data_IF_592458268609
#
_entry.id   IF_592458268609
#
_cell.length_a   1.000
_cell.length_b   1.000
_cell.length_c   1.000
_cell.angle_alpha   90.00
_cell.angle_beta   90.00
_cell.angle_gamma   90.00
#
_symmetry.space_group_name_H-M   'P 1'
#
loop_
_entity.id
_entity.type
_entity.pdbx_description
1 polymer ?
#
# COMPACT_ATOMS: atom_id res chain seq x y z
N UNK A 1 -11.20 6.84 -10.15
CA UNK A 1 -10.61 7.69 -11.87
C UNK A 1 -11.18 7.34 -12.37
N UNK A 2 -12.12 8.18 -13.34
CA UNK A 2 -12.98 7.65 -14.72
C UNK A 2 -11.84 7.79 -15.44
N UNK A 3 -12.09 6.54 -16.56
CA UNK A 3 -11.43 6.59 -17.62
C UNK A 3 -10.92 7.89 -18.76
N UNK A 4 -9.71 8.50 -18.29
CA UNK A 4 -9.19 9.62 -19.49
C UNK A 4 -8.96 9.06 -20.85
N UNK A 5 -9.03 7.63 -21.44
CA UNK A 5 -8.07 7.20 -22.29
C UNK A 5 -8.41 7.79 -23.42
N UNK A 6 -10.02 8.03 -23.71
CA UNK A 6 -11.13 8.33 -24.90
C UNK A 6 -10.00 10.31 -24.95
N UNK A 7 -10.23 10.84 -24.23
CA UNK A 7 -9.82 12.48 -24.27
C UNK A 7 -8.29 12.12 -24.94
N UNK A 8 -7.35 11.42 -24.07
CA UNK A 8 -6.00 11.18 -24.69
C UNK A 8 -5.81 11.02 -26.31
N UNK A 9 -6.75 9.86 -26.51
CA UNK A 9 -6.49 9.81 -28.49
C UNK A 9 -6.99 10.97 -29.14
N UNK A 10 -8.19 11.82 -28.80
CA UNK A 10 -8.72 12.55 -29.46
C UNK A 10 -8.05 14.06 -29.60
N UNK A 11 -6.57 14.11 -28.15
CA UNK A 11 -5.84 15.35 -28.46
C UNK A 11 -4.23 15.07 -28.49
N UNK A 12 -3.91 14.17 -29.20
CA UNK A 12 -2.58 13.80 -29.32
C UNK A 12 -1.92 14.17 -28.22
N UNK A 13 -2.19 14.45 -26.92
CA UNK A 13 -0.84 14.56 -26.04
C UNK A 13 -0.11 13.72 -25.62
N UNK A 14 1.06 14.45 -25.33
CA UNK A 14 2.51 13.60 -25.30
C UNK A 14 2.40 12.76 -23.54
N UNK A 15 2.72 11.30 -23.73
CA UNK A 15 3.02 10.46 -22.95
C UNK A 15 3.99 10.20 -22.48
N UNK A 16 5.03 10.49 -22.97
CA UNK A 16 6.55 10.85 -22.69
C UNK A 16 7.16 11.57 -22.50
N UNK A 17 7.88 11.95 -21.77
CA UNK A 17 8.49 13.36 -21.75
C UNK A 17 10.13 12.66 -21.12
N UNK A 18 11.09 13.94 -21.99
CA UNK A 18 12.59 13.51 -21.47
C UNK A 18 12.82 14.19 -19.80
N UNK A 19 12.06 14.95 -19.56
CA UNK A 19 11.99 16.00 -17.90
C UNK A 19 10.71 15.51 -17.40
N UNK A 20 10.72 15.41 -16.47
CA UNK A 20 9.77 15.26 -15.30
C UNK A 20 10.27 16.56 -14.21
N UNK A 21 9.84 17.20 -13.74
CA UNK A 21 10.01 17.64 -12.42
C UNK A 21 9.08 17.65 -11.52
N UNK A 22 8.86 17.04 -10.48
CA UNK A 22 7.64 16.57 -9.67
C UNK A 22 7.57 17.86 -8.08
N UNK A 23 8.48 18.80 -7.82
CA UNK A 23 8.78 19.39 -6.90
C UNK A 23 8.92 18.50 -5.83
N UNK A 24 8.07 18.62 -4.54
CA UNK A 24 7.59 17.94 -3.35
C UNK A 24 7.28 16.30 -3.38
N UNK A 25 6.48 16.52 -4.65
CA UNK A 25 5.63 15.56 -4.63
C UNK A 25 5.65 13.97 -4.59
N UNK A 26 7.50 13.74 -4.59
CA UNK A 26 7.56 12.28 -3.53
C UNK A 26 7.50 12.86 -2.58
N UNK A 27 7.53 13.49 -1.86
CA UNK A 27 7.22 13.45 0.23
C UNK A 27 5.74 12.95 0.50
N UNK A 28 5.07 12.87 -0.47
CA UNK A 28 3.66 12.41 -0.64
C UNK A 28 2.74 11.00 -1.23
N UNK A 29 3.93 10.72 -1.76
CA UNK A 29 4.12 9.82 -2.57
C UNK A 29 4.15 8.05 -2.72
N UNK A 30 5.11 7.80 -1.50
CA UNK A 30 5.98 7.25 -1.25
C UNK A 30 7.20 7.14 -1.89
N UNK A 31 8.11 8.13 -1.77
CA UNK A 31 9.03 8.96 -2.14
C UNK A 31 9.49 8.39 -3.32
N UNK A 32 10.90 7.77 -3.31
CA UNK A 32 11.56 7.17 -4.19
C UNK A 32 10.73 5.69 -5.30
N UNK A 33 10.33 5.17 -4.42
CA UNK A 33 9.53 3.88 -4.75
C UNK A 33 8.13 4.44 -5.62
N UNK A 34 7.58 5.30 -5.09
CA UNK A 34 6.41 6.12 -6.00
C UNK A 34 6.77 6.67 -7.28
N UNK A 35 7.85 7.09 -7.07
CA UNK A 35 8.57 8.02 -8.31
C UNK A 35 9.11 6.99 -9.62
N UNK A 36 9.53 5.62 -8.61
CA UNK A 36 9.99 4.72 -9.86
C UNK A 36 9.06 4.01 -10.26
N UNK A 37 7.92 3.98 -9.57
CA UNK A 37 6.51 2.90 -10.13
C UNK A 37 5.46 3.78 -11.18
N UNK A 38 5.54 5.32 -10.93
CA UNK A 38 4.54 6.41 -11.23
C UNK A 38 5.00 7.19 -12.54
N UNK A 39 6.68 7.50 -11.88
CA UNK A 39 7.05 8.89 -12.89
C UNK A 39 7.69 7.98 -13.86
N UNK A 40 8.23 7.55 -13.40
CA UNK A 40 9.79 6.92 -14.50
C UNK A 40 9.26 6.25 -15.29
N UNK A 41 8.08 5.53 -15.84
CA UNK A 41 7.61 4.82 -16.94
C UNK A 41 7.07 5.61 -18.05
N UNK A 42 6.90 7.12 -17.62
CA UNK A 42 6.54 8.31 -18.14
C UNK A 42 7.84 8.77 -19.24
N UNK A 43 9.27 8.32 -18.66
CA UNK A 43 10.00 8.30 -19.48
C UNK A 43 10.16 8.33 -20.75
N UNK A 44 11.19 8.91 -22.04
CA UNK A 44 11.31 8.14 -23.11
C UNK A 44 12.44 7.52 -23.36
N UNK A 45 13.52 7.83 -22.75
CA UNK A 45 14.62 6.92 -22.91
C UNK A 45 15.76 6.97 -22.10
N UNK A 46 16.63 6.38 -21.66
CA UNK A 46 17.94 6.41 -20.60
C UNK A 46 18.55 7.49 -20.68
N UNK A 47 18.57 8.43 -21.34
CA UNK A 47 19.06 9.88 -21.18
C UNK A 47 17.67 10.54 -20.49
N UNK A 48 16.52 10.50 -20.31
CA UNK A 48 15.31 11.05 -19.89
C UNK A 48 15.96 11.08 -18.56
N UNK A 49 15.24 11.98 -17.62
CA UNK A 49 15.21 12.33 -16.20
C UNK A 49 14.02 12.79 -15.16
N UNK A 50 13.66 12.09 -14.26
CA UNK A 50 12.79 12.42 -13.52
C UNK A 50 13.56 13.20 -11.91
N UNK A 51 13.18 14.69 -11.66
CA UNK A 51 13.93 15.52 -10.54
C UNK A 51 12.73 15.61 -9.85
N UNK A 52 13.11 15.88 -8.90
CA UNK A 52 12.18 16.43 -7.21
C UNK A 52 12.70 16.51 -6.08
N UNK A 53 12.24 18.13 -5.42
CA UNK A 53 13.44 18.31 -3.89
C UNK A 53 12.21 17.49 -2.73
N UNK A 54 12.86 17.98 -1.62
CA UNK A 54 12.53 17.01 -0.53
C UNK A 54 12.01 18.30 0.34
N UNK A 55 10.76 19.09 0.99
CA UNK A 55 10.32 19.76 1.86
C UNK A 55 9.71 19.59 2.91
N UNK A 56 8.94 18.45 3.01
CA UNK A 56 8.39 18.04 4.44
C UNK A 56 9.16 16.75 5.01
N UNK A 57 9.59 15.84 4.59
CA UNK A 57 10.30 14.88 4.88
C UNK A 57 11.67 15.37 5.04
N UNK A 58 12.69 16.07 4.72
CA UNK A 58 13.89 16.00 4.93
C UNK A 58 14.39 16.43 6.16
N UNK A 59 13.67 16.98 7.51
CA UNK A 59 14.08 16.61 9.00
C UNK A 59 14.54 15.86 9.30
N UNK A 60 13.83 14.82 8.89
CA UNK A 60 13.43 13.72 9.40
C UNK A 60 14.88 12.82 8.98
N UNK A 61 15.01 12.80 7.84
CA UNK A 61 16.41 12.48 7.28
C UNK A 61 18.07 13.26 7.60
N UNK A 62 17.91 14.14 7.99
CA UNK A 62 19.56 14.91 8.41
C UNK A 62 20.45 14.12 8.95
N UNK A 63 20.15 13.34 10.12
CA UNK A 63 21.26 12.40 10.54
C UNK A 63 21.67 11.23 9.74
N UNK A 64 21.05 10.83 8.70
CA UNK A 64 21.10 9.46 7.69
C UNK A 64 20.17 9.88 6.45
N UNK A 65 21.14 10.85 5.27
CA UNK A 65 20.24 11.25 4.44
C UNK A 65 20.02 9.53 3.30
N UNK A 66 20.66 8.80 3.72
CA UNK A 66 21.09 7.45 2.89
C UNK A 66 19.75 6.75 3.37
N UNK A 67 19.13 7.08 4.45
CA UNK A 67 17.87 6.18 4.96
C UNK A 67 16.44 6.40 4.35
N UNK A 68 16.71 7.68 3.26
CA UNK A 68 15.30 7.40 2.53
C UNK A 68 15.11 7.08 1.48
N UNK A 69 15.97 6.30 0.61
CA UNK A 69 15.57 5.08 0.13
C UNK A 69 14.96 4.05 0.45
N UNK A 70 15.41 3.77 1.87
CA UNK A 70 15.54 2.65 2.34
C UNK A 70 13.90 2.66 3.27
N UNK A 71 13.80 4.18 3.71
CA UNK A 71 12.42 4.36 4.04
C UNK A 71 11.60 4.03 3.05
N UNK A 72 11.06 4.52 2.36
CA UNK A 72 10.17 4.04 1.30
C UNK A 72 10.27 3.27 0.26
N UNK A 73 11.42 2.68 -0.02
CA UNK A 73 11.37 1.59 -0.99
C UNK A 73 12.02 -0.04 -0.44
N UNK A 74 12.53 0.24 0.95
CA UNK A 74 12.93 -1.08 1.65
C UNK A 74 14.24 -1.57 0.50
N UNK A 75 15.14 -0.05 -0.05
CA UNK A 75 15.88 -0.66 -0.78
C UNK A 75 17.07 0.09 -0.49
N UNK A 76 18.55 -0.02 -0.76
CA UNK A 76 19.51 1.07 -1.01
C UNK A 76 19.43 1.80 -2.71
N UNK A 77 19.43 3.07 -2.71
CA UNK A 77 19.78 3.75 -3.89
C UNK A 77 20.62 3.07 -4.92
N UNK A 78 21.84 1.67 -4.57
CA UNK A 78 22.39 0.69 -5.60
C UNK A 78 21.30 -0.34 -6.33
N UNK A 79 20.52 -0.83 -5.74
CA UNK A 79 20.01 -1.88 -5.69
C UNK A 79 18.69 -1.54 -6.78
N UNK A 80 18.46 0.06 -7.16
CA UNK A 80 17.33 0.21 -7.60
C UNK A 80 16.82 -0.14 -8.85
N UNK A 81 18.29 -0.44 -9.80
CA UNK A 81 18.97 -0.63 -11.16
C UNK A 81 18.06 -2.82 -10.96
N UNK A 82 18.58 -3.30 -10.22
CA UNK A 82 17.84 -4.84 -10.02
C UNK A 82 16.40 -5.00 -10.20
N UNK A 83 15.89 -4.34 -8.48
CA UNK A 83 14.62 -3.95 -8.56
C UNK A 83 13.28 -3.76 -8.99
N UNK A 84 14.11 -2.06 -9.25
CA UNK A 84 12.74 -0.98 -9.84
C UNK A 84 13.19 -0.70 -11.78
N UNK A 85 14.01 -1.56 -12.29
CA UNK A 85 14.37 -1.25 -13.81
C UNK A 85 14.91 0.51 -14.16
N UNK A 86 15.24 1.33 -12.74
CA UNK A 86 15.93 2.70 -13.01
C UNK A 86 16.88 2.75 -12.50
N UNK A 87 17.96 3.51 -12.61
CA UNK A 87 18.86 4.23 -11.59
C UNK A 87 18.71 5.57 -10.98
N UNK A 88 19.50 5.34 -9.57
CA UNK A 88 19.29 6.95 -9.24
C UNK A 88 20.73 7.46 -9.65
N UNK A 89 20.30 8.73 -10.69
CA UNK A 89 21.28 8.94 -10.52
C UNK A 89 22.10 10.10 -10.05
N UNK A 90 21.28 10.87 -8.82
CA UNK A 90 21.86 11.66 -8.00
C UNK A 90 20.69 11.59 -6.68
N UNK A 91 20.88 11.52 -5.32
CA UNK A 91 19.63 11.22 -4.42
C UNK A 91 20.55 11.73 -2.59
N UNK A 92 19.99 13.23 -2.42
CA UNK A 92 20.39 13.58 -1.88
C UNK A 92 18.96 14.54 -0.98
N UNK A 93 18.83 14.66 0.03
CA UNK A 93 17.32 14.94 1.03
C UNK A 93 17.30 15.83 1.41
N UNK A 94 18.72 16.74 1.15
CA UNK A 94 19.23 18.19 1.39
C UNK A 94 18.77 19.12 -0.17
N UNK A 95 19.10 18.71 -0.82
CA UNK A 95 19.20 19.19 -2.36
C UNK A 95 17.35 18.09 -3.25
N UNK A 96 18.41 17.18 -4.44
CA UNK A 96 17.30 16.66 -5.14
C UNK A 96 17.72 15.04 -5.39
N UNK A 97 16.46 14.39 -5.84
CA UNK A 97 16.54 13.25 -6.19
C UNK A 97 16.26 12.56 -7.55
N UNK A 98 17.07 12.22 -8.33
CA UNK A 98 17.11 12.43 -9.50
C UNK A 98 16.98 10.66 -9.94
N UNK A 99 15.63 10.27 -10.79
CA UNK A 99 15.38 9.40 -11.11
C UNK A 99 16.07 8.89 -12.78
N UNK A 100 16.72 7.82 -13.44
CA UNK A 100 16.35 7.67 -14.98
C UNK A 100 16.05 6.60 -15.38
N UNK A 101 15.43 6.07 -16.45
CA UNK A 101 15.10 4.64 -16.56
C UNK A 101 16.04 4.11 -16.75
N UNK A 102 15.91 2.47 -17.06
CA UNK A 102 16.98 1.68 -17.48
C UNK A 102 15.97 0.98 -18.94
N UNK A 103 16.88 0.66 -19.70
CA UNK A 103 16.27 -0.34 -20.48
C UNK A 103 15.37 -1.66 -20.34
N UNK A 104 14.09 -1.96 -20.46
CA UNK A 104 13.39 -3.10 -20.28
C UNK A 104 12.99 -3.87 -21.24
N UNK A 105 13.10 -5.28 -21.24
CA UNK A 105 13.43 -6.08 -19.91
C UNK A 105 14.78 -5.85 -19.63
N UNK A 106 15.01 -6.10 -18.45
CA UNK A 106 16.44 -6.14 -17.44
C UNK A 106 17.01 -7.27 -18.04
N UNK A 107 18.42 -8.36 -18.35
CA UNK A 107 19.11 -8.88 -18.45
C UNK A 107 19.08 -9.67 -17.54
N UNK A 108 18.53 -11.16 -17.20
CA UNK A 108 18.70 -11.39 -15.71
C UNK A 108 19.67 -11.55 -15.18
N UNK A 109 21.14 -11.75 -15.63
CA UNK A 109 21.68 -11.56 -14.28
C UNK A 109 22.05 -10.30 -13.86
N UNK A 110 21.74 -9.57 -14.45
CA UNK A 110 20.83 -7.96 -13.91
C UNK A 110 19.78 -8.02 -12.89
N UNK A 111 19.02 -8.72 -12.63
CA UNK A 111 18.33 -8.67 -11.83
C UNK A 111 18.21 -9.09 -10.42
N UNK A 112 17.66 -9.16 -9.37
CA UNK A 112 18.11 -9.87 -7.73
C UNK A 112 17.18 -11.37 -8.41
N UNK A 113 18.14 -12.01 -7.42
CA UNK A 113 17.46 -13.43 -7.27
C UNK A 113 16.18 -13.89 -6.91
N UNK A 114 15.52 -14.71 -7.41
CA UNK A 114 13.97 -15.16 -6.86
C UNK A 114 14.12 -15.00 -5.34
N UNK A 115 14.96 -15.55 -4.23
CA UNK A 115 15.09 -15.32 -2.97
C UNK A 115 14.82 -13.99 -2.43
N UNK A 116 15.90 -12.78 -2.76
CA UNK A 116 15.98 -11.98 -2.47
C UNK A 116 15.16 -10.42 -2.79
N UNK A 117 14.20 -10.83 -4.50
CA UNK A 117 13.08 -10.55 -4.74
C UNK A 117 11.96 -10.45 -3.85
N UNK A 118 11.69 -11.69 -2.99
CA UNK A 118 10.78 -12.50 -2.27
C UNK A 118 11.33 -11.71 -0.64
N UNK A 119 12.09 -11.78 -0.34
CA UNK A 119 12.44 -10.85 0.84
C UNK A 119 12.13 -9.56 0.74
N UNK A 120 12.53 -8.80 -0.32
CA UNK A 120 12.31 -7.48 -0.32
C UNK A 120 10.91 -7.43 -0.75
N UNK A 121 9.68 -8.27 -1.38
CA UNK A 121 8.58 -8.03 -1.75
C UNK A 121 7.69 -7.87 -0.46
N UNK A 122 7.66 -8.98 0.35
CA UNK A 122 7.71 -9.12 2.17
C UNK A 122 7.63 -7.99 2.84
N UNK A 123 9.20 -7.51 2.65
CA UNK A 123 9.12 -6.14 3.72
C UNK A 123 8.66 -5.12 3.07
N UNK A 124 8.46 -5.01 1.71
CA UNK A 124 7.48 -3.81 1.00
C UNK A 124 6.14 -4.02 1.61
N UNK A 125 5.44 -5.18 1.69
CA UNK A 125 4.32 -5.95 1.52
C UNK A 125 3.66 -5.33 3.26
N UNK A 126 4.84 -6.03 4.17
CA UNK A 126 4.50 -5.58 5.74
C UNK A 126 4.45 -4.24 5.88
N UNK A 127 5.11 -3.65 5.72
CA UNK A 127 5.15 -1.92 5.75
C UNK A 127 4.37 -1.35 5.33
N UNK A 128 3.44 -1.76 4.17
CA UNK A 128 2.41 -1.62 3.41
C UNK A 128 1.11 -1.59 4.88
N UNK A 129 1.13 -2.92 5.40
CA UNK A 129 -0.37 -3.27 6.13
C UNK A 129 0.30 -3.02 7.40
N UNK A 130 1.94 -2.21 8.36
CA UNK A 130 1.66 -2.07 8.78
C UNK A 130 2.80 -0.84 8.94
N UNK A 131 2.44 0.58 9.30
CA UNK A 131 3.60 1.65 8.89
C UNK A 131 4.33 1.54 10.21
N UNK A 132 5.37 1.96 10.41
CA UNK A 132 6.45 2.55 10.94
C UNK A 132 5.86 3.43 11.84
N UNK A 133 6.02 3.64 13.39
CA UNK A 133 5.75 5.38 13.76
C UNK A 133 6.41 6.63 13.16
N UNK A 134 4.98 7.79 13.72
CA UNK A 134 5.54 8.80 13.35
C UNK A 134 6.74 8.93 14.37
N UNK A 135 7.83 10.34 13.92
CA UNK A 135 8.96 10.74 14.75
C UNK A 135 8.83 12.29 15.31
N UNK A 136 9.01 13.09 15.91
CA UNK A 136 9.13 14.38 16.35
C UNK A 136 9.95 15.45 15.96
N UNK A 137 10.46 14.65 14.51
CA UNK A 137 11.51 15.56 13.77
C UNK A 137 11.07 16.00 12.27
N UNK A 138 10.29 15.40 11.90
CA UNK A 138 10.00 15.36 10.41
C UNK A 138 8.76 14.50 10.55
N UNK A 139 8.04 15.13 8.73
CA UNK A 139 6.59 14.20 8.64
C UNK A 139 7.71 13.37 7.76
N UNK A 140 7.42 12.23 8.11
CA UNK A 140 7.50 10.68 6.88
C UNK A 140 5.93 10.53 7.18
N UNK A 141 5.84 10.77 5.34
CA UNK A 141 4.14 9.89 5.14
C UNK A 141 4.33 8.60 4.51
N UNK A 142 3.90 7.96 4.97
CA UNK A 142 3.88 6.46 4.18
C UNK A 142 2.19 6.25 3.70
N UNK A 143 2.01 6.57 2.10
CA UNK A 143 0.59 6.23 1.79
C UNK A 143 0.60 5.15 0.67
N UNK A 144 1.35 4.04 1.34
CA UNK A 144 1.36 3.11 0.45
C UNK A 144 0.22 2.55 0.87
N UNK A 145 -0.63 1.66 -0.19
CA UNK A 145 -1.55 0.96 -0.04
C UNK A 145 -1.57 -0.83 -0.86
N UNK A 146 -2.29 -1.75 -0.56
CA UNK A 146 -2.51 -2.78 -1.49
C UNK A 146 -2.55 -2.59 -3.09
N UNK A 147 -3.50 -1.46 -3.52
CA UNK A 147 -3.14 -0.82 -4.82
C UNK A 147 -1.74 -0.51 -5.35
N UNK A 148 -1.05 0.17 -4.61
CA UNK A 148 -0.16 0.75 -4.91
C UNK A 148 1.51 -0.79 -4.85
N UNK A 149 1.33 -2.01 -3.74
CA UNK A 149 2.06 -2.86 -3.88
C UNK A 149 1.78 -3.52 -4.89
N UNK A 150 -0.06 -3.93 -5.77
CA UNK A 150 -0.31 -4.53 -6.65
C UNK A 150 0.41 -4.12 -8.11
N UNK A 151 0.00 -2.40 -8.28
CA UNK A 151 1.18 -2.00 -9.25
C UNK A 151 2.77 -2.14 -9.14
N UNK A 152 3.32 -2.12 -8.56
CA UNK A 152 4.56 -3.05 -7.83
C UNK A 152 4.65 -4.27 -8.63
N UNK A 153 3.85 -5.47 -8.50
CA UNK A 153 4.06 -6.62 -9.27
C UNK A 153 3.80 -6.58 -10.98
N UNK A 154 3.38 -5.55 -11.30
CA UNK A 154 2.67 -5.37 -12.53
C UNK A 154 3.51 -4.62 -13.05
N UNK A 155 4.86 -3.67 -12.34
CA UNK A 155 5.96 -2.97 -12.85
C UNK A 155 6.95 -4.15 -12.55
N UNK A 156 7.33 -5.02 -11.73
CA UNK A 156 7.90 -5.83 -11.90
C UNK A 156 8.22 -7.14 -13.31
N UNK A 157 7.25 -7.10 -13.57
CA UNK A 157 7.05 -8.49 -15.07
C UNK A 157 7.54 -7.36 -16.24
N UNK A 158 7.07 -5.53 -16.07
CA UNK A 158 7.70 -4.66 -16.99
C UNK A 158 9.55 -4.90 -16.93
N UNK A 159 9.79 -5.08 -15.98
CA UNK A 159 10.87 -4.94 -15.20
C UNK A 159 11.85 -5.97 -15.65
N UNK A 160 11.29 -7.35 -16.09
CA UNK A 160 11.89 -8.57 -16.79
C UNK A 160 11.41 -9.47 -15.54
N UNK A 161 11.17 -9.19 -14.31
CA UNK A 161 11.13 -10.64 -13.68
C UNK A 161 10.18 -11.72 -14.23
N UNK A 162 10.52 -12.57 -13.74
CA UNK A 162 9.49 -14.06 -14.41
C UNK A 162 7.93 -14.07 -14.06
N UNK A 163 7.40 -14.26 -15.20
CA UNK A 163 5.61 -13.90 -14.31
C UNK A 163 5.31 -14.55 -13.28
N UNK A 164 6.04 -16.04 -13.76
CA UNK A 164 5.41 -17.54 -12.41
C UNK A 164 5.89 -16.82 -11.03
N UNK A 165 6.71 -16.28 -10.86
CA UNK A 165 7.49 -15.90 -9.20
C UNK A 165 6.33 -14.51 -8.90
N UNK A 166 6.17 -14.04 -9.56
CA UNK A 166 4.98 -12.71 -9.39
C UNK A 166 4.02 -13.04 -8.96
N UNK A 167 3.24 -14.43 -9.62
CA UNK A 167 1.85 -15.26 -9.42
C UNK A 167 1.64 -16.16 -8.20
N UNK A 168 3.37 -16.90 -8.43
CA UNK A 168 3.51 -18.11 -7.36
C UNK A 168 2.92 -16.48 -5.66
N UNK A 169 3.91 -15.36 -5.31
CA UNK A 169 3.99 -14.97 -4.63
C UNK A 169 2.40 -14.24 -3.91
N UNK A 170 1.36 -13.55 -5.37
CA UNK A 170 0.44 -13.18 -5.19
C UNK A 170 -0.74 -14.20 -4.78
N UNK A 171 -0.59 -15.68 -5.01
CA UNK A 171 -1.13 -16.70 -5.02
C UNK A 171 -0.93 -17.16 -3.40
N UNK A 172 -0.25 -16.70 -2.93
CA UNK A 172 0.23 -17.11 -1.44
C UNK A 172 -0.27 -16.27 -0.41
N UNK A 173 -0.02 -14.84 -1.11
CA UNK A 173 -0.90 -13.78 -0.03
C UNK A 173 -2.45 -14.19 -0.22
N UNK A 174 -3.09 -14.30 -1.26
CA UNK A 174 -4.70 -14.50 -1.92
C UNK A 174 -5.06 -15.76 -1.22
N UNK A 175 -4.10 -16.54 -1.02
CA UNK A 175 -4.45 -17.76 -0.32
C UNK A 175 -4.17 -17.98 1.69
N UNK A 176 -4.06 -16.35 1.64
CA UNK A 176 -3.42 -16.33 3.04
C UNK A 176 -2.32 -17.55 3.80
N UNK A 177 -1.37 -18.16 2.52
CA UNK A 177 -0.31 -19.36 2.78
C UNK A 177 0.80 -18.48 2.56
N UNK A 178 1.45 -17.81 2.75
CA UNK A 178 2.40 -16.47 2.78
C UNK A 178 3.13 -16.70 4.01
N UNK A 179 4.95 -17.29 4.30
CA UNK A 179 5.55 -17.96 5.51
C UNK A 179 6.49 -16.95 5.41
N UNK A 180 6.72 -16.45 6.10
CA UNK A 180 8.05 -15.90 6.39
C UNK A 180 8.20 -15.60 8.10
N UNK A 181 9.95 -15.47 8.42
CA UNK A 181 10.33 -14.88 9.49
C UNK A 181 10.66 -13.36 10.04
N UNK A 182 9.61 -12.50 8.60
CA UNK A 182 10.22 -11.41 8.75
C UNK A 182 9.11 -10.58 9.52
N UNK A 183 9.41 -9.03 10.23
CA UNK A 183 8.10 -8.61 10.93
C UNK A 183 8.26 -7.27 10.08
N UNK A 184 7.30 -6.59 10.43
CA UNK A 184 6.88 -5.36 9.81
C UNK A 184 7.69 -4.47 10.61
N UNK A 185 8.19 -3.20 10.33
CA UNK A 185 8.92 -2.65 11.25
C UNK A 185 8.22 -1.36 12.02
N UNK A 186 7.96 -1.86 13.19
CA UNK A 186 7.36 -0.98 14.18
C UNK A 186 7.65 0.15 15.03
N UNK A 187 8.87 0.38 14.80
CA UNK A 187 9.77 1.71 15.25
C UNK A 187 9.50 2.82 14.57
N UNK A 188 10.15 4.03 15.15
CA UNK A 188 10.06 5.57 14.64
C UNK A 188 10.92 5.72 13.33
N UNK A 189 10.11 6.19 12.27
CA UNK A 189 10.86 6.51 11.05
C UNK A 189 11.64 7.52 11.15
N UNK A 190 12.62 7.67 10.43
CA UNK A 190 13.22 6.58 9.52
C UNK A 190 13.71 5.25 9.85
N UNK A 191 13.27 4.54 8.44
CA UNK A 191 14.08 3.46 9.00
C UNK A 191 15.45 3.63 8.25
N UNK A 192 16.75 3.35 9.32
CA UNK A 192 18.08 3.34 9.67
C UNK A 192 18.48 2.14 8.36
N UNK A 193 19.61 2.68 7.59
CA UNK A 193 20.03 1.29 6.65
C UNK A 193 20.91 0.12 7.65
N UNK A 194 21.34 0.64 9.02
CA UNK A 194 21.66 0.14 10.26
C UNK A 194 20.36 -1.15 10.55
N UNK A 195 19.14 -0.86 10.35
CA UNK A 195 18.41 -1.62 11.18
C UNK A 195 18.75 -2.87 10.55
N UNK A 196 18.65 -3.83 11.70
CA UNK A 196 18.60 -5.13 11.68
C UNK A 196 16.85 -5.66 12.03
N UNK A 197 16.27 -5.86 10.92
CA UNK A 197 14.57 -6.36 10.49
C UNK A 197 14.67 -7.44 11.63
N UNK A 198 13.69 -7.25 12.99
CA UNK A 198 13.15 -8.07 13.72
C UNK A 198 12.78 -9.69 13.11
N UNK A 199 13.28 -10.56 13.51
CA UNK A 199 13.26 -11.85 12.89
C UNK A 199 12.30 -12.40 14.08
N UNK A 200 10.76 -13.01 13.32
CA UNK A 200 10.15 -14.10 14.39
C UNK A 200 10.80 -15.33 14.28
N UNK A 201 9.58 -16.26 14.21
CA UNK A 201 9.61 -17.75 14.17
C UNK A 201 9.83 -18.05 13.10
N UNK A 202 10.88 -18.75 12.81
CA UNK A 202 11.22 -19.69 11.39
C UNK A 202 9.64 -19.99 11.11
N UNK A 203 9.60 -20.11 9.23
CA UNK A 203 8.27 -20.61 9.26
C UNK A 203 7.16 -19.97 9.71
N UNK A 204 6.87 -18.61 9.89
CA UNK A 204 5.81 -18.83 10.55
C UNK A 204 4.68 -18.36 9.47
N UNK A 205 3.58 -18.84 9.61
CA UNK A 205 3.18 -18.34 8.59
C UNK A 205 1.95 -17.01 8.83
N UNK A 206 1.82 -16.29 8.05
CA UNK A 206 1.07 -14.72 8.37
C UNK A 206 -0.04 -14.81 8.27
N UNK A 207 -1.05 -13.85 8.95
CA UNK A 207 -2.43 -13.94 9.04
C UNK A 207 -2.96 -13.11 8.61
N UNK A 208 -3.34 -13.33 7.52
CA UNK A 208 -3.81 -11.84 6.17
C UNK A 208 -5.01 -11.57 6.52
N UNK A 209 -5.54 -12.48 7.04
CA UNK A 209 -7.55 -12.33 6.52
C UNK A 209 -8.05 -10.90 6.86
N UNK A 210 -7.51 -9.99 8.42
CA UNK A 210 -8.41 -8.55 8.27
C UNK A 210 -7.80 -8.00 6.32
N UNK A 211 -7.27 -8.04 5.55
CA UNK A 211 -7.03 -7.73 4.31
C UNK A 211 -7.15 -8.37 2.97
N UNK A 212 -7.86 -9.31 3.26
CA UNK A 212 -8.08 -10.67 2.09
C UNK A 212 -9.34 -10.01 1.65
N UNK A 213 -10.27 -8.95 2.38
CA UNK A 213 -11.13 -8.68 1.96
C UNK A 213 -10.74 -7.44 0.73
N UNK A 214 -10.30 -6.59 0.96
CA UNK A 214 -9.56 -5.65 -0.08
C UNK A 214 -9.00 -6.27 -1.03
N UNK A 215 -7.68 -7.31 -0.76
CA UNK A 215 -7.57 -7.72 -1.91
C UNK A 215 -8.16 -8.52 -3.15
N UNK A 216 -9.09 -9.21 -2.61
CA UNK A 216 -10.02 -10.37 -3.03
C UNK A 216 -10.64 -8.76 -4.21
N UNK A 217 -11.44 -7.43 -3.61
CA UNK A 217 -11.94 -6.89 -4.48
C UNK A 217 -10.95 -6.05 -5.48
N UNK A 218 -9.58 -5.76 -5.10
CA UNK A 218 -8.88 -5.29 -6.25
C UNK A 218 -8.12 -6.27 -6.84
N UNK A 219 -8.14 -7.64 -6.91
CA UNK A 219 -7.96 -8.76 -7.73
C UNK A 219 -8.85 -9.42 -8.99
N UNK A 220 -10.43 -9.32 -7.96
CA UNK A 220 -11.07 -9.38 -8.69
C UNK A 220 -11.53 -8.72 -9.77
N UNK A 221 -10.86 -7.20 -10.08
CA UNK A 221 -11.11 -6.35 -10.89
C UNK A 221 -10.48 -5.95 -12.01
N UNK A 222 -8.73 -6.36 -11.50
CA UNK A 222 -8.14 -6.27 -12.44
C UNK A 222 -7.30 -7.65 -12.97
N UNK A 223 -7.87 -8.56 -13.11
CA UNK A 223 -7.74 -9.88 -12.94
C UNK A 223 -6.91 -9.66 -14.60
N UNK A 224 -8.19 -9.25 -15.62
CA UNK A 224 -7.92 -9.33 -17.13
C UNK A 224 -6.75 -8.57 -17.81
N UNK A 225 -6.25 -7.66 -16.82
CA UNK A 225 -5.19 -6.64 -16.42
C UNK A 225 -4.10 -7.23 -16.46
N UNK A 226 -4.19 -8.04 -15.74
CA UNK A 226 -2.56 -8.83 -14.80
C UNK A 226 -1.97 -8.96 -16.26
N UNK A 227 -0.71 -9.07 -16.26
CA UNK A 227 0.43 -9.17 -17.01
C UNK A 227 1.31 -10.94 -16.62
N UNK A 228 0.66 -11.54 -15.73
CA UNK A 228 0.48 -13.01 -15.43
C UNK A 228 -0.25 -13.81 -14.87
N UNK A 229 -0.22 -15.35 -15.58
CA UNK A 229 -2.04 -15.67 -15.11
C UNK A 229 -1.31 -15.75 -13.67
N UNK A 230 -2.55 -16.12 -12.56
CA UNK A 230 -3.36 -16.31 -11.40
C UNK A 230 -4.22 -17.61 -11.41
N UNK A 231 -3.19 -18.75 -10.66
CA UNK A 231 -4.70 -19.94 -10.02
C UNK A 231 -5.20 -18.99 -8.86
N UNK A 232 -6.72 -19.09 -9.23
CA UNK A 232 -7.48 -17.79 -8.17
C UNK A 232 -8.15 -19.34 -7.29
N UNK A 233 -8.34 -18.83 -6.14
CA UNK A 233 -8.98 -19.42 -5.10
C UNK A 233 -10.29 -19.61 -5.93
N UNK A 234 -10.98 -20.75 -5.45
CA UNK A 234 -12.81 -20.50 -6.30
C UNK A 234 -13.61 -19.98 -5.45
N UNK A 235 -13.44 -19.19 -4.66
CA UNK A 235 -13.83 -18.05 -3.40
C UNK A 235 -13.65 -16.84 -3.92
N UNK A 236 -13.12 -16.70 -4.98
CA UNK A 236 -12.83 -15.30 -5.32
C UNK A 236 -13.95 -14.89 -5.90
N UNK A 237 -14.33 -13.44 -5.71
CA UNK A 237 -15.48 -12.89 -6.39
C UNK A 237 -15.59 -12.45 -7.68
N UNK A 238 -16.75 -12.47 -8.94
CA UNK A 238 -16.37 -11.62 -10.02
C UNK A 238 -16.66 -10.52 -9.80
N UNK A 239 -16.08 -9.56 -10.68
CA UNK A 239 -15.75 -8.24 -11.03
C UNK A 239 -17.13 -7.63 -11.07
N UNK A 240 -18.02 -8.19 -11.12
CA UNK A 240 -19.47 -7.54 -11.13
C UNK A 240 -19.70 -7.70 -9.77
N UNK A 241 -19.90 -8.49 -8.65
CA UNK A 241 -20.04 -8.85 -7.66
C UNK A 241 -19.35 -8.20 -6.72
N UNK A 242 -18.42 -6.81 -7.02
CA UNK A 242 -18.02 -5.92 -6.02
C UNK A 242 -18.86 -4.88 -6.44
N UNK A 243 -19.46 -4.33 -5.17
CA UNK A 243 -19.83 -3.03 -4.84
C UNK A 243 -19.70 -1.93 -4.54
N UNK A 244 -19.67 -0.87 -5.22
CA UNK A 244 -19.04 0.27 -4.46
C UNK A 244 -20.14 0.68 -3.36
N UNK A 245 -19.53 1.12 -1.91
CA UNK A 245 -20.62 1.44 -0.75
C UNK A 245 -19.77 2.32 -0.32
N UNK A 246 -20.76 3.08 0.30
CA UNK A 246 -20.59 4.74 1.26
C UNK A 246 -21.45 4.31 2.69
N UNK A 247 -20.87 5.25 3.60
CA UNK A 247 -21.57 5.41 5.12
C UNK A 247 -21.02 6.84 5.34
N UNK A 248 -21.99 7.61 5.99
CA UNK A 248 -21.34 8.95 6.64
C UNK A 248 -20.83 8.35 8.35
N UNK A 249 -20.05 9.61 8.38
CA UNK A 249 -19.32 9.52 9.75
C UNK A 249 -19.03 10.79 10.39
N UNK A 250 -18.72 10.96 11.34
CA UNK A 250 -18.04 12.64 11.34
C UNK A 250 -16.90 12.39 11.78
N UNK A 251 -15.70 13.19 11.43
CA UNK A 251 -14.30 12.97 11.93
C UNK A 251 -14.04 14.36 13.53
N UNK A 252 -13.15 13.51 13.63
CA UNK A 252 -12.83 13.95 14.94
C UNK A 252 -11.67 14.85 14.92
N UNK A 253 -11.75 16.27 15.43
CA UNK A 253 -10.79 17.28 15.42
C UNK A 253 -10.51 17.85 13.97
N UNK A 254 -9.74 19.11 14.08
CA UNK A 254 -9.09 19.51 12.82
C UNK A 254 -7.70 18.73 12.94
N UNK A 255 -7.84 17.56 12.58
CA UNK A 255 -6.69 16.66 11.85
C UNK A 255 -6.02 17.55 11.00
N UNK A 256 -4.67 17.61 11.39
CA UNK A 256 -3.63 18.46 10.40
C UNK A 256 -3.76 17.13 8.92
N UNK A 257 -5.02 17.22 8.22
CA UNK A 257 -5.30 16.51 7.51
C UNK A 257 -4.50 16.32 6.57
N UNK A 258 -3.81 18.06 5.99
CA UNK A 258 -2.83 17.49 5.63
C UNK A 258 -1.26 16.95 5.39
N UNK A 259 -1.18 16.08 6.36
CA UNK A 259 -0.08 14.97 6.68
C UNK A 259 -0.43 13.56 7.20
N UNK A 260 -1.67 12.98 7.40
CA UNK A 260 -1.86 12.05 8.12
C UNK A 260 -2.42 10.70 6.59
N UNK A 261 -2.62 9.39 6.79
CA UNK A 261 -2.97 8.33 6.37
C UNK A 261 -3.69 8.14 6.71
N UNK A 262 -5.26 7.65 6.23
CA UNK A 262 -6.45 7.06 6.11
C UNK A 262 -6.32 5.68 5.63
N UNK A 263 -7.14 5.08 6.14
CA UNK A 263 -7.48 3.60 6.11
C UNK A 263 -9.32 3.72 6.89
N UNK A 264 -9.36 2.60 6.55
CA UNK A 264 -11.26 2.41 7.10
C UNK A 264 -10.69 0.92 7.50
N UNK A 265 -11.15 1.31 8.79
CA UNK A 265 -11.45 -0.34 9.93
C UNK A 265 -12.91 -0.90 10.25
N UNK A 266 -12.81 -1.73 9.73
CA UNK A 266 -14.33 -2.67 10.00
C UNK A 266 -14.36 -3.66 11.12
N UNK A 267 -15.14 -3.50 11.80
CA UNK A 267 -15.01 -4.42 12.89
C UNK A 267 -16.43 -4.97 13.29
N UNK A 268 -16.48 -6.24 13.91
CA UNK A 268 -18.02 -6.97 14.46
C UNK A 268 -17.83 -6.49 15.77
N UNK A 269 -19.01 -5.51 16.38
CA UNK A 269 -18.93 -4.72 17.57
C UNK A 269 -19.57 -5.32 18.86
N UNK A 270 -19.84 -7.16 18.14
CA UNK A 270 -20.08 -7.59 19.22
C UNK A 270 -18.82 -8.57 19.69
N UNK A 271 -18.09 -8.54 18.86
CA UNK A 271 -16.54 -8.99 19.42
C UNK A 271 -15.85 -8.29 19.49
N UNK A 272 -15.49 -7.28 19.09
CA UNK A 272 -14.71 -5.98 19.31
C UNK A 272 -14.87 -5.02 19.59
N UNK A 273 -14.16 -4.39 20.94
CA UNK A 273 -14.82 -3.34 21.44
C UNK A 273 -13.69 -2.06 21.74
N UNK A 274 -13.74 -1.66 20.18
CA UNK A 274 -12.85 -0.58 19.49
C UNK A 274 -12.30 0.57 20.59
N UNK A 275 -12.87 1.24 21.34
CA UNK A 275 -12.74 1.81 22.76
C UNK A 275 -11.83 1.28 23.38
N UNK A 276 -11.60 0.37 23.11
CA UNK A 276 -10.95 -0.74 24.33
C UNK A 276 -9.16 -1.15 24.20
N UNK A 277 -9.56 -0.78 22.61
CA UNK A 277 -7.77 -1.08 22.07
C UNK A 277 -6.85 0.12 21.83
N UNK A 278 -6.06 0.18 22.95
CA UNK A 278 -4.97 1.93 23.62
C UNK A 278 -4.30 1.73 22.53
N UNK A 279 -3.85 0.78 21.80
CA UNK A 279 -3.19 0.34 20.77
C UNK A 279 -3.21 -0.61 19.64
N UNK A 280 -3.65 -0.09 18.65
CA UNK A 280 -3.78 -0.64 17.27
C UNK A 280 -3.20 -0.96 16.54
N UNK A 281 -1.62 -0.88 16.71
CA UNK A 281 -0.60 -1.33 16.14
C UNK A 281 -0.20 -2.43 16.55
N UNK A 282 -0.15 -2.53 17.60
CA UNK A 282 0.15 -3.70 18.60
C UNK A 282 -0.83 -4.96 18.35
N UNK A 283 -2.16 -4.41 18.45
CA UNK A 283 -2.97 -5.36 17.81
C UNK A 283 -2.90 -6.40 16.69
N UNK A 284 -3.06 -4.71 15.50
CA UNK A 284 -2.57 -5.95 14.14
C UNK A 284 -1.40 -6.40 13.77
N UNK A 285 -0.59 -6.37 15.00
CA UNK A 285 0.80 -7.26 15.22
C UNK A 285 0.65 -8.39 15.43
N UNK A 286 0.10 -8.82 16.82
CA UNK A 286 -0.72 -9.61 16.66
C UNK A 286 -1.68 -10.58 16.01
N UNK A 287 -2.67 -9.81 15.52
CA UNK A 287 -3.38 -10.53 14.41
C UNK A 287 -2.79 -10.90 13.15
N UNK A 288 -1.85 -10.65 12.65
CA UNK A 288 -0.39 -10.87 11.54
C UNK A 288 0.27 -12.31 11.81
N UNK A 289 0.71 -12.03 13.49
CA UNK A 289 1.27 -13.60 14.06
C UNK A 289 0.31 -14.44 14.43
N UNK A 290 -1.22 -14.42 13.81
CA UNK A 290 -2.27 -15.43 14.53
C UNK A 290 -2.34 -15.72 15.98
N UNK A 291 -1.66 -14.47 16.22
CA UNK A 291 -2.01 -14.68 18.24
C UNK A 291 -3.28 -14.37 18.21
N UNK A 292 -4.41 -15.17 19.22
CA UNK A 292 -5.58 -15.12 19.24
C UNK A 292 -6.15 -15.66 18.07
N UNK A 293 -6.12 -16.32 16.89
CA UNK A 293 -6.50 -17.45 15.87
C UNK A 293 -7.47 -18.04 16.44
N UNK A 294 -7.72 -18.60 17.81
CA UNK A 294 -8.32 -19.39 17.92
C UNK A 294 -9.79 -18.69 19.09
N UNK A 295 -9.23 -17.77 18.62
CA UNK A 295 -10.52 -16.83 19.39
C UNK A 295 -10.98 -15.74 18.51
N UNK A 296 -10.88 -15.75 17.04
CA UNK A 296 -11.46 -15.16 16.05
C UNK A 296 -11.32 -13.96 15.93
N UNK A 297 -9.63 -13.46 16.49
CA UNK A 297 -9.26 -12.37 16.30
C UNK A 297 -9.44 -11.04 15.07
N UNK A 298 -8.51 -12.18 13.72
CA UNK A 298 -8.51 -11.74 12.58
C UNK A 298 -10.07 -11.72 11.81
N UNK A 299 -10.58 -12.59 12.31
CA UNK A 299 -11.76 -12.87 11.30
C UNK A 299 -12.95 -11.75 11.96
N UNK A 300 -12.87 -10.79 12.88
CA UNK A 300 -13.54 -10.11 13.57
C UNK A 300 -13.13 -8.78 13.02
N UNK A 301 -12.09 -8.26 12.22
CA UNK A 301 -11.93 -7.00 11.61
C UNK A 301 -11.47 -7.61 10.31
N UNK A 302 -11.77 -6.50 9.81
CA UNK A 302 -11.44 -6.39 8.17
C UNK A 302 -10.25 -4.30 8.17
N UNK A 303 -9.73 -4.86 7.12
CA UNK A 303 -8.65 -3.11 6.81
C UNK A 303 -8.56 -2.96 5.61
N UNK A 304 -9.83 -1.76 4.83
CA UNK A 304 -9.54 -1.46 3.34
C UNK A 304 -8.09 -0.19 3.97
N UNK A 305 -7.05 -0.47 2.94
CA UNK A 305 -5.81 0.23 2.82
C UNK A 305 -5.97 1.43 1.51
N UNK A 306 -6.71 0.70 0.65
CA UNK A 306 -7.39 1.90 -0.58
C UNK A 306 -8.89 2.33 -0.57
N UNK A 307 -9.28 3.48 0.03
CA UNK A 307 -10.68 3.68 -0.24
C UNK A 307 -10.65 4.48 -1.31
N UNK A 308 -12.12 4.86 -1.40
CA UNK A 308 -12.55 5.32 -3.14
C UNK A 308 -13.16 6.68 -3.30
N UNK A 309 -12.86 7.39 -1.83
CA UNK A 309 -13.17 8.84 -1.30
C UNK A 309 -13.44 8.91 -0.32
N UNK A 310 -13.07 9.83 0.03
CA UNK A 310 -13.09 10.25 2.16
C UNK A 310 -13.51 11.73 2.22
N UNK A 311 -14.71 11.94 2.53
CA UNK A 311 -14.28 13.79 2.87
C UNK A 311 -14.23 14.11 4.40
N UNK A 312 -13.29 14.87 4.87
CA UNK A 312 -12.68 15.33 5.69
C UNK A 312 -13.82 16.31 6.58
N UNK A 313 -14.93 16.73 5.92
CA UNK A 313 -15.90 17.39 6.82
C UNK A 313 -15.96 17.17 8.24
N UNK A 314 -16.61 17.79 9.03
CA UNK A 314 -17.36 17.28 10.45
C UNK A 314 -17.89 16.50 10.08
N UNK A 315 -18.61 16.25 9.17
CA UNK A 315 -19.75 15.13 8.72
C UNK A 315 -19.05 14.72 7.23
N UNK A 316 -18.66 13.73 7.28
CA UNK A 316 -17.54 13.18 6.08
C UNK A 316 -18.47 11.93 5.21
N UNK A 317 -18.26 11.90 4.21
CA UNK A 317 -18.63 10.78 3.70
C UNK A 317 -17.19 9.74 3.25
N UNK A 318 -17.57 8.70 3.89
CA UNK A 318 -16.51 7.26 3.43
C UNK A 318 -16.68 6.75 2.17
N UNK A 319 -16.28 6.05 0.80
CA UNK A 319 -16.51 5.09 0.31
C UNK A 319 -15.69 4.29 -0.29
N UNK A 320 -15.81 2.87 -0.22
CA UNK A 320 -14.85 1.55 -0.50
C UNK A 320 -15.61 0.59 -1.37
N UNK A 321 -14.56 -0.18 -1.98
CA UNK A 321 -15.35 -1.55 -2.89
C UNK A 321 -15.04 -2.73 -2.19
N UNK A 322 -16.11 -3.65 -2.24
CA UNK A 322 -16.12 -4.32 -1.67
C UNK A 322 -16.59 -6.02 -2.21
N UNK A 323 -17.24 -6.91 -2.10
CA UNK A 323 -18.04 -7.95 -2.21
C UNK A 323 -19.29 -7.95 -2.01
N UNK A 324 -20.18 -8.15 -2.79
CA UNK A 324 -21.95 -7.75 -1.95
C UNK A 324 -21.95 -8.74 -1.03
N UNK A 325 -21.35 -10.29 -1.76
CA UNK A 325 -21.97 -10.99 -0.53
C UNK A 325 -21.43 -11.19 0.92
N UNK A 326 -20.15 -10.41 0.65
CA UNK A 326 -19.39 -10.10 2.35
C UNK A 326 -20.16 -8.93 3.25
N UNK A 327 -20.87 -7.62 2.43
CA UNK A 327 -21.25 -6.45 2.63
C UNK A 327 -22.41 -7.16 3.57
N UNK A 328 -23.17 -7.87 2.73
CA UNK A 328 -24.38 -8.70 3.37
C UNK A 328 -24.24 -9.38 4.27
N UNK A 329 -23.17 -10.33 4.49
CA UNK A 329 -22.98 -10.74 5.62
C UNK A 329 -22.86 -9.96 7.07
N UNK A 330 -21.68 -9.00 6.78
CA UNK A 330 -21.40 -7.84 7.52
C UNK A 330 -22.63 -6.85 8.33
N UNK A 331 -23.82 -6.84 7.39
CA UNK A 331 -24.54 -6.34 8.07
C UNK A 331 -26.06 -7.26 8.76
N UNK A 332 -25.79 -8.40 8.36
CA UNK A 332 -26.11 -9.70 8.93
C UNK A 332 -26.04 -9.64 10.69
N UNK A 333 -24.21 -9.80 10.95
CA UNK A 333 -23.43 -9.65 11.81
C UNK A 333 -23.02 -8.58 12.87
N UNK A 334 -23.74 -7.48 12.08
CA UNK A 334 -23.98 -6.10 13.20
C UNK A 334 -22.40 -5.49 12.89
N UNK A 335 -21.84 -5.56 11.67
CA UNK A 335 -20.17 -4.94 11.78
C UNK A 335 -20.77 -3.23 11.75
N UNK A 336 -19.33 -2.41 12.61
CA UNK A 336 -19.46 -1.15 11.54
C UNK A 336 -18.05 -0.87 11.08
N UNK A 337 -18.19 0.51 10.61
CA UNK A 337 -17.03 1.28 10.21
C UNK A 337 -16.47 2.25 10.42
N UNK A 338 -15.15 2.59 10.67
CA UNK A 338 -14.72 3.64 11.09
C UNK A 338 -13.36 4.17 10.13
N UNK A 339 -13.15 5.42 10.54
CA UNK A 339 -11.82 6.04 9.95
C UNK A 339 -10.65 5.52 10.65
N UNK A 340 -9.68 5.52 10.09
CA UNK A 340 -8.44 4.70 11.08
C UNK A 340 -6.86 5.48 10.45
N UNK A 341 -6.38 6.46 11.21
CA UNK A 341 -5.27 6.79 10.74
C UNK A 341 -3.85 5.46 10.62
N UNK A 342 -3.18 5.39 9.60
CA UNK A 342 -2.22 3.81 9.80
C UNK A 342 -1.18 4.30 9.90
N UNK A 343 -0.46 5.44 10.82
CA UNK A 343 0.67 6.11 11.51
C UNK A 343 0.76 6.55 13.13
N UNK A 344 0.05 6.94 13.01
CA UNK A 344 -0.45 7.21 14.96
C UNK A 344 -1.48 6.16 15.82
N UNK A 345 -2.12 4.49 14.54
CA UNK A 345 -2.79 3.83 14.90
C UNK A 345 -4.01 3.77 15.55
N UNK A 346 -4.41 5.28 15.46
CA UNK A 346 -5.69 5.28 16.28
C UNK A 346 -6.95 5.41 14.82
N UNK A 347 -8.42 5.75 16.10
CA UNK A 347 -9.44 5.97 15.02
C UNK A 347 -9.55 7.30 14.94
N UNK A 348 -10.21 7.98 14.25
CA UNK A 348 -10.53 9.63 13.82
C UNK A 348 -11.60 9.81 13.37
N UNK A 349 -12.60 9.12 13.70
CA UNK A 349 -13.68 8.95 13.61
C UNK A 349 -15.09 8.56 14.75
N UNK A 350 -16.04 9.11 14.40
CA UNK A 350 -17.21 8.21 14.83
C UNK A 350 -17.39 6.72 13.94
N UNK A 351 -18.24 5.91 14.10
CA UNK A 351 -18.55 4.63 13.79
C UNK A 351 -19.92 4.86 12.64
N UNK A 352 -19.95 3.82 12.13
CA UNK A 352 -21.03 3.60 10.70
C UNK A 352 -21.48 2.27 10.95
N UNK A 353 -22.92 2.30 11.12
CA UNK A 353 -22.82 0.91 11.54
C UNK A 353 -23.04 0.17 10.08
N UNK A 354 -23.35 -1.41 9.90
CA UNK A 354 -23.65 -1.54 9.20
C UNK A 354 -24.93 -1.58 7.66
N UNK A 355 -25.88 -1.29 9.23
CA UNK A 355 -27.53 -1.06 8.63
C UNK A 355 -27.63 0.02 7.57
N UNK A 356 -26.80 1.13 8.05
CA UNK A 356 -26.73 2.69 6.94
C UNK A 356 -25.47 2.72 6.35
N UNK A 357 -25.14 1.28 5.87
CA UNK A 357 -24.03 1.59 4.20
C UNK A 357 -25.09 1.13 3.42
N UNK A 358 -24.57 2.24 2.57
CA UNK A 358 -25.35 2.34 1.03
C UNK A 358 -24.68 1.95 -0.01
N UNK A 359 -24.96 0.73 -0.98
CA UNK A 359 -24.74 0.66 -1.97
C UNK A 359 -24.65 1.80 -3.53
N UNK A 360 -23.77 2.36 -3.87
CA UNK A 360 -23.68 3.25 -4.91
C UNK A 360 -23.97 2.55 -6.18
N UNK A 361 -24.99 3.04 -6.81
CA UNK A 361 -24.97 2.63 -8.31
C UNK A 361 -23.80 3.60 -9.14
N UNK A 362 -23.32 2.52 -9.94
CA UNK A 362 -21.88 2.88 -10.90
C UNK A 362 -22.48 3.51 -11.69
N UNK A 363 -22.96 5.34 -12.55
CA UNK A 363 -23.65 5.60 -13.18
C UNK A 363 -22.67 5.67 -14.41
#
# INVERSE_FOLDING_TARGET
MRTYPALRENLNLPVKFSKIWLSNVPDYINGPLGTALFAVPSLQDTNSKTGANHLLSFPAFYGEPKAFSNTYAHLEARDFSSHLGCRVVYMDVLDVTILSPLPLPRPNPELATREVLKTWLIRVFLCTLINGKKNSLGKIITPSTIVTFIHLLIHLHKVGYPGHWLSDFLQNLMSNNLVTDILPYTDALPISLRHDWKKGRPDARLHLEPWIPEMEAIVARILPALPFALTLPKALPAPEDIGLFTAMIHCYGEASVANSVASLLFFNRSKVRVENVADWQSHLLAVLRGEGAGKGMGANICIVLSMDALSWEMVGQISWRMSRARVKRMKTEGWAVAVYETQEHKIVSSTAVANDWKELNES
#
